data_IF_965068247924
#
_entry.id   IF_965068247924
#
_cell.length_a   1.000
_cell.length_b   1.000
_cell.length_c   1.000
_cell.angle_alpha   90.00
_cell.angle_beta   90.00
_cell.angle_gamma   90.00
#
_symmetry.space_group_name_H-M   'P 1'
#
loop_
_entity.id
_entity.type
_entity.pdbx_description
1 polymer ?
#
# COMPACT_ATOMS: atom_id res chain seq x y z
N UNK A 1 -13.11 16.89 16.66
CA UNK A 1 -13.09 15.25 16.79
C UNK A 1 -11.56 15.04 15.74
N UNK A 2 -10.36 14.87 16.71
CA UNK A 2 -9.41 15.20 16.11
C UNK A 2 -9.14 13.35 15.67
N UNK A 3 -8.40 13.11 14.29
CA UNK A 3 -8.28 12.05 13.59
C UNK A 3 -6.48 11.51 14.43
N UNK A 4 -6.67 10.50 15.08
CA UNK A 4 -5.71 10.38 15.70
C UNK A 4 -4.94 9.25 14.45
N UNK A 5 -3.95 10.13 13.68
CA UNK A 5 -3.05 9.69 12.52
C UNK A 5 -2.16 8.32 13.36
N UNK A 6 -2.57 7.51 13.01
CA UNK A 6 -1.82 6.76 13.36
C UNK A 6 -0.37 6.08 12.52
N UNK A 7 0.54 6.73 12.88
CA UNK A 7 2.02 6.78 12.21
C UNK A 7 2.10 4.76 11.93
N UNK A 8 2.54 4.41 10.96
CA UNK A 8 2.82 3.37 10.68
C UNK A 8 3.61 2.82 11.87
N UNK A 9 3.14 2.09 13.25
CA UNK A 9 3.92 1.70 14.07
C UNK A 9 5.29 0.37 13.24
N UNK A 10 5.99 1.02 13.47
CA UNK A 10 7.50 -0.06 12.90
C UNK A 10 6.96 -0.99 13.95
N UNK A 11 7.93 -1.99 13.72
CA UNK A 11 8.29 -3.51 13.75
C UNK A 11 7.85 -3.05 15.40
N UNK A 12 9.06 -2.39 16.00
CA UNK A 12 8.95 -1.91 17.84
C UNK A 12 7.78 -1.91 18.03
N UNK A 13 7.27 -1.05 17.66
CA UNK A 13 5.62 -0.42 18.19
C UNK A 13 4.70 -1.55 18.35
N UNK A 14 4.90 -2.37 17.23
CA UNK A 14 4.11 -3.73 17.00
C UNK A 14 3.85 -4.23 18.06
N UNK A 15 5.53 -5.25 18.53
CA UNK A 15 5.81 -5.88 19.65
C UNK A 15 5.59 -4.50 21.00
N UNK A 16 6.11 -3.60 21.07
CA UNK A 16 5.23 -3.15 22.66
C UNK A 16 3.90 -3.12 23.05
N UNK A 17 2.76 -2.31 21.70
CA UNK A 17 1.41 -2.30 21.88
C UNK A 17 0.46 -3.73 21.61
N UNK A 18 1.55 -4.56 21.40
CA UNK A 18 1.28 -6.29 21.74
C UNK A 18 1.46 -6.89 22.89
N UNK A 19 2.70 -6.77 23.23
CA UNK A 19 3.21 -7.10 24.80
C UNK A 19 1.92 -6.01 25.83
N UNK A 20 1.86 -4.88 25.58
CA UNK A 20 1.00 -4.13 26.50
C UNK A 20 -0.87 -4.70 26.61
N UNK A 21 -1.22 -4.85 25.21
CA UNK A 21 -2.68 -5.44 25.10
C UNK A 21 -2.29 -6.63 26.08
N UNK A 22 -1.60 -7.84 25.76
CA UNK A 22 -1.71 -9.22 26.70
C UNK A 22 -1.40 -8.98 28.04
N UNK A 23 -0.46 -8.32 28.73
CA UNK A 23 -0.34 -8.13 29.70
C UNK A 23 -1.49 -7.25 30.70
N UNK A 24 -2.39 -6.20 30.09
CA UNK A 24 -3.39 -5.41 30.78
C UNK A 24 -4.42 -6.32 30.10
N UNK A 25 -4.37 -7.10 29.37
CA UNK A 25 -5.82 -8.33 29.93
C UNK A 25 -5.44 -9.33 30.34
N UNK A 26 -4.08 -10.25 30.64
CA UNK A 26 -4.10 -11.00 31.30
C UNK A 26 -4.32 -10.64 33.02
N UNK A 27 -3.84 -9.08 33.30
CA UNK A 27 -4.27 -8.77 34.46
C UNK A 27 -5.95 -8.41 34.57
N UNK A 28 -6.65 -7.91 33.70
CA UNK A 28 -8.13 -7.62 33.46
C UNK A 28 -8.57 -8.92 34.45
N UNK A 29 -8.43 -9.71 33.43
CA UNK A 29 -9.02 -11.32 33.37
C UNK A 29 -8.81 -11.54 34.67
N UNK A 30 -7.10 -11.62 35.79
CA UNK A 30 -7.21 -11.94 36.81
C UNK A 30 -8.03 -11.06 37.41
N UNK A 31 -8.02 -10.19 38.04
CA UNK A 31 -9.01 -9.06 38.47
C UNK A 31 -9.95 -9.55 38.79
N UNK A 32 -11.18 -9.84 37.06
CA UNK A 32 -12.49 -10.38 37.43
C UNK A 32 -12.34 -11.54 37.70
N UNK A 33 -11.54 -12.51 38.02
CA UNK A 33 -11.78 -13.49 38.83
C UNK A 33 -11.24 -13.52 39.91
N UNK A 34 -10.57 -12.50 40.51
CA UNK A 34 -10.88 -12.01 42.26
C UNK A 34 -11.90 -11.43 42.78
N UNK A 35 -12.70 -10.96 41.81
CA UNK A 35 -13.73 -10.24 42.25
C UNK A 35 -14.74 -10.80 41.90
N UNK A 36 -15.19 -11.89 40.86
CA UNK A 36 -16.08 -12.70 40.57
C UNK A 36 -16.52 -13.96 41.40
N UNK A 37 -15.27 -14.35 41.49
CA UNK A 37 -15.04 -16.20 42.30
C UNK A 37 -14.39 -15.58 42.93
N UNK A 38 -14.85 -14.64 44.19
CA UNK A 38 -13.80 -14.36 45.85
C UNK A 38 -12.77 -15.04 45.94
N UNK A 39 -11.71 -15.55 44.94
CA UNK A 39 -10.46 -15.60 45.40
C UNK A 39 -9.78 -14.55 46.26
N UNK A 40 -9.22 -14.67 47.32
CA UNK A 40 -8.31 -14.13 47.68
C UNK A 40 -7.12 -13.71 47.58
N UNK A 41 -6.61 -14.77 46.25
CA UNK A 41 -4.97 -14.41 45.31
C UNK A 41 -5.18 -14.47 44.05
N UNK A 42 -4.19 -13.67 43.69
CA UNK A 42 -4.08 -13.72 42.24
C UNK A 42 -3.65 -15.04 41.71
N UNK A 43 -4.37 -15.42 40.61
CA UNK A 43 -3.95 -16.99 39.94
C UNK A 43 -2.64 -16.84 39.67
N UNK A 44 -2.01 -18.00 39.91
CA UNK A 44 -0.59 -17.86 40.03
C UNK A 44 0.10 -18.12 39.02
N UNK A 45 -0.55 -18.75 37.80
CA UNK A 45 -0.11 -18.47 36.35
C UNK A 45 -0.58 -16.79 35.91
N UNK A 46 -1.12 -16.40 36.19
CA UNK A 46 -1.55 -14.99 35.77
C UNK A 46 -0.40 -13.90 36.32
N UNK A 47 -0.05 -14.20 37.52
CA UNK A 47 0.99 -13.58 38.42
C UNK A 47 2.00 -13.95 37.28
N UNK A 48 3.12 -14.88 37.29
CA UNK A 48 3.80 -15.08 36.17
C UNK A 48 3.52 -14.38 34.71
N UNK A 49 2.72 -14.48 34.06
CA UNK A 49 2.26 -13.54 32.82
C UNK A 49 2.48 -12.31 32.57
N UNK A 50 2.10 -11.70 33.98
CA UNK A 50 2.21 -9.97 33.98
C UNK A 50 3.53 -9.45 34.30
N UNK A 51 4.26 -10.91 35.24
CA UNK A 51 5.76 -10.20 35.53
C UNK A 51 6.64 -10.31 34.39
N UNK A 52 6.52 -11.41 33.62
CA UNK A 52 7.52 -11.78 32.01
C UNK A 52 6.83 -10.37 31.25
N UNK A 53 5.82 -9.99 31.72
CA UNK A 53 4.70 -9.14 30.12
C UNK A 53 5.79 -7.56 30.64
N UNK A 54 5.67 -7.42 32.18
CA UNK A 54 6.44 -6.30 32.60
C UNK A 54 7.71 -5.58 32.86
N UNK A 55 8.60 -7.25 32.70
CA UNK A 55 10.26 -7.41 32.31
C UNK A 55 10.71 -7.06 31.11
N UNK A 56 9.51 -7.90 29.71
CA UNK A 56 9.40 -7.13 28.57
C UNK A 56 9.44 -6.00 28.03
N UNK A 57 8.68 -5.31 28.38
CA UNK A 57 8.02 -4.08 28.34
C UNK A 57 9.15 -3.09 28.93
N UNK A 58 10.17 -3.20 30.15
CA UNK A 58 11.27 -2.86 30.66
C UNK A 58 12.71 -2.81 29.53
N UNK A 59 12.51 -3.95 28.99
CA UNK A 59 13.74 -4.65 28.25
C UNK A 59 13.45 -3.65 26.71
N UNK A 60 11.94 -3.61 26.46
CA UNK A 60 12.16 -2.87 25.07
C UNK A 60 12.43 -1.93 25.02
N UNK A 61 11.82 -1.11 26.04
CA UNK A 61 12.42 0.62 26.43
C UNK A 61 13.88 0.48 26.47
N UNK A 62 13.97 -0.14 27.30
CA UNK A 62 15.81 -0.02 27.22
C UNK A 62 16.88 -0.18 26.27
N UNK A 63 15.80 -0.44 24.67
CA UNK A 63 16.50 -0.56 23.60
C UNK A 63 16.80 -2.15 23.29
N UNK A 64 16.40 -3.08 24.45
CA UNK A 64 16.56 -4.44 23.87
C UNK A 64 16.25 -4.89 22.42
N UNK A 65 16.94 -6.08 22.06
CA UNK A 65 16.29 -6.88 20.57
C UNK A 65 14.89 -6.86 20.61
N UNK A 66 14.54 -6.66 19.32
CA UNK A 66 12.87 -6.78 18.94
C UNK A 66 12.51 -8.09 18.61
N UNK A 67 13.16 -9.17 18.27
CA UNK A 67 13.39 -10.08 17.99
C UNK A 67 13.37 -10.78 19.29
N UNK A 68 14.27 -10.95 20.40
CA UNK A 68 14.57 -11.26 22.04
C UNK A 68 13.06 -10.79 22.15
N UNK A 69 12.61 -9.75 22.88
CA UNK A 69 11.14 -9.62 22.89
C UNK A 69 9.88 -9.74 22.34
N UNK A 70 9.92 -10.09 21.27
CA UNK A 70 9.05 -10.93 20.43
C UNK A 70 8.65 -12.34 20.96
N UNK A 71 9.79 -13.09 20.88
CA UNK A 71 10.02 -14.20 21.27
C UNK A 71 9.46 -14.64 22.99
N UNK A 72 10.13 -13.44 23.78
CA UNK A 72 10.07 -13.36 25.52
C UNK A 72 7.89 -13.73 25.16
N UNK A 73 7.85 -12.68 24.49
CA UNK A 73 6.11 -13.05 24.70
C UNK A 73 5.26 -14.54 24.06
N UNK A 74 5.80 -14.48 22.71
CA UNK A 74 5.45 -15.61 22.84
C UNK A 74 5.80 -17.02 23.42
N UNK A 75 7.02 -17.34 24.06
CA UNK A 75 7.07 -18.32 25.41
C UNK A 75 6.47 -18.02 26.43
N UNK A 76 5.84 -16.84 27.03
CA UNK A 76 5.26 -16.22 27.78
C UNK A 76 3.94 -16.88 27.50
N UNK A 77 3.27 -16.57 26.07
CA UNK A 77 1.76 -17.15 25.88
C UNK A 77 1.66 -18.22 25.85
N UNK A 78 2.95 -19.11 25.49
CA UNK A 78 3.34 -20.39 25.56
C UNK A 78 2.76 -21.15 26.74
N UNK A 79 3.73 -20.78 27.78
CA UNK A 79 3.69 -21.24 29.32
C UNK A 79 2.42 -20.88 30.44
N UNK A 80 1.87 -19.69 29.36
CA UNK A 80 0.46 -19.12 30.36
C UNK A 80 -0.74 -20.07 29.72
N UNK A 81 -0.80 -20.33 28.38
CA UNK A 81 -1.64 -21.47 28.09
C UNK A 81 -1.33 -22.99 28.85
N UNK A 82 -0.66 -23.20 28.53
CA UNK A 82 -0.29 -25.01 29.89
C UNK A 82 -0.61 -24.86 31.08
N UNK A 83 0.61 -24.18 31.83
CA UNK A 83 0.26 -23.50 33.63
C UNK A 83 -1.24 -23.66 33.67
N UNK A 84 -1.69 -22.31 33.58
CA UNK A 84 -3.08 -21.58 33.41
C UNK A 84 -4.02 -22.91 33.69
N UNK A 85 -4.09 -23.95 32.08
CA UNK A 85 -5.39 -24.74 31.70
C UNK A 85 -4.79 -25.94 32.50
N UNK A 86 -3.62 -26.36 33.40
CA UNK A 86 -3.39 -27.55 34.05
C UNK A 86 -4.16 -26.93 35.61
N UNK A 87 -4.11 -25.94 35.50
CA UNK A 87 -4.70 -25.27 37.14
C UNK A 87 -5.71 -25.01 37.07
N UNK A 88 -6.63 -24.48 36.05
CA UNK A 88 -7.76 -24.26 35.63
C UNK A 88 -9.15 -24.89 34.97
N UNK A 89 -8.66 -26.35 35.33
CA UNK A 89 -9.82 -27.29 34.91
C UNK A 89 -9.40 -27.76 33.71
N UNK A 90 -8.03 -28.28 32.97
CA UNK A 90 -7.53 -29.06 31.61
C UNK A 90 -8.32 -28.33 30.55
N UNK A 91 -9.28 -29.30 29.86
CA UNK A 91 -9.33 -28.91 28.33
C UNK A 91 -10.62 -28.24 28.88
N UNK A 92 -11.19 -28.09 29.64
CA UNK A 92 -12.26 -27.07 29.85
C UNK A 92 -11.99 -25.74 30.48
N UNK A 93 -10.59 -25.75 30.92
CA UNK A 93 -10.10 -24.12 30.82
C UNK A 93 -10.35 -23.17 29.93
N UNK A 94 -10.93 -22.11 30.43
CA UNK A 94 -11.15 -21.02 29.26
C UNK A 94 -9.96 -19.92 28.88
N UNK A 95 -8.90 -20.51 29.26
CA UNK A 95 -8.07 -19.75 28.50
C UNK A 95 -7.35 -20.95 27.55
N UNK A 96 -7.77 -21.88 27.08
CA UNK A 96 -8.02 -22.87 26.12
C UNK A 96 -8.29 -22.47 24.82
N UNK A 97 -9.35 -21.42 24.81
CA UNK A 97 -9.93 -20.51 23.72
C UNK A 97 -9.08 -19.62 23.09
N UNK A 98 -7.87 -19.36 23.65
CA UNK A 98 -6.95 -18.10 23.44
C UNK A 98 -5.85 -18.81 22.58
N UNK A 99 -5.67 -20.18 22.56
CA UNK A 99 -4.41 -21.04 21.83
C UNK A 99 -4.52 -20.55 20.21
N UNK A 100 -5.54 -20.69 19.60
CA UNK A 100 -5.39 -20.02 18.53
C UNK A 100 -4.58 -19.09 17.77
N UNK A 101 -4.67 -17.71 18.82
CA UNK A 101 -3.74 -16.27 18.84
C UNK A 101 -2.22 -16.74 18.50
N UNK A 102 -2.16 -17.78 19.79
CA UNK A 102 -0.67 -17.54 19.92
C UNK A 102 -0.05 -18.05 18.37
N UNK A 103 0.04 -18.60 17.33
CA UNK A 103 0.50 -18.64 16.44
C UNK A 103 0.30 -17.66 15.76
N UNK A 104 -1.07 -16.86 15.47
CA UNK A 104 -1.69 -15.68 14.70
C UNK A 104 -0.43 -14.70 14.99
N UNK A 105 -0.34 -14.33 16.15
CA UNK A 105 0.61 -13.50 17.03
C UNK A 105 1.92 -13.56 16.44
N UNK A 106 2.54 -15.20 16.71
CA UNK A 106 4.03 -15.06 15.94
C UNK A 106 4.47 -14.76 14.35
N UNK A 107 3.18 -14.83 13.35
CA UNK A 107 3.00 -14.39 12.07
C UNK A 107 3.49 -13.02 11.94
N UNK A 108 3.03 -12.49 12.66
CA UNK A 108 2.53 -10.99 12.61
C UNK A 108 4.21 -10.74 13.78
N UNK A 109 4.89 -10.93 14.71
CA UNK A 109 5.67 -10.59 15.19
C UNK A 109 6.95 -11.43 15.10
N UNK A 110 7.20 -12.53 14.53
CA UNK A 110 8.55 -13.26 14.14
C UNK A 110 8.48 -13.57 12.89
N UNK A 111 7.98 -14.25 12.42
CA UNK A 111 7.34 -15.24 10.71
C UNK A 111 6.51 -16.05 10.87
N UNK A 112 6.30 -17.05 9.69
CA UNK A 112 5.59 -17.51 9.12
C UNK A 112 6.27 -19.08 9.53
N UNK A 113 7.57 -19.08 9.36
CA UNK A 113 8.24 -20.41 9.80
C UNK A 113 8.06 -20.51 11.48
N UNK A 114 8.22 -19.51 12.15
CA UNK A 114 8.57 -19.80 13.71
C UNK A 114 7.24 -19.86 14.24
N UNK A 115 5.65 -19.36 13.44
CA UNK A 115 3.95 -19.41 14.01
C UNK A 115 3.89 -21.11 12.80
N UNK A 116 4.20 -22.19 12.50
CA UNK A 116 4.06 -23.06 12.23
C UNK A 116 4.94 -23.95 13.25
N UNK A 117 5.94 -23.42 13.42
CA UNK A 117 7.06 -24.17 15.42
C UNK A 117 5.40 -24.24 16.54
N UNK A 118 5.11 -22.80 16.64
CA UNK A 118 4.68 -22.51 17.96
C UNK A 118 2.99 -22.94 17.54
N UNK A 119 2.77 -23.22 16.16
CA UNK A 119 1.39 -23.95 16.23
C UNK A 119 1.03 -25.86 16.65
N UNK A 120 2.82 -26.17 16.44
CA UNK A 120 2.62 -27.62 17.17
C UNK A 120 2.79 -27.97 18.24
N UNK A 121 3.73 -26.45 18.73
CA UNK A 121 3.71 -26.69 20.03
C UNK A 121 2.52 -26.67 21.28
N UNK A 122 1.67 -25.66 20.44
CA UNK A 122 -0.07 -25.45 21.00
C UNK A 122 -0.21 -26.65 21.12
N UNK A 123 -0.82 -27.97 19.76
CA UNK A 123 -1.11 -28.90 19.33
C UNK A 123 -0.80 -29.71 20.63
N UNK A 124 0.75 -30.06 20.64
CA UNK A 124 1.21 -30.74 21.61
C UNK A 124 0.77 -30.55 22.94
N UNK A 125 1.01 -29.17 23.64
CA UNK A 125 0.39 -28.55 24.56
C UNK A 125 -1.06 -28.98 24.77
N UNK A 126 -1.91 -28.68 24.54
CA UNK A 126 -3.67 -29.07 24.39
C UNK A 126 -3.51 -30.67 24.21
N UNK A 127 -2.83 -31.71 23.60
CA UNK A 127 -2.89 -33.15 23.58
C UNK A 127 -2.51 -33.36 25.06
N UNK A 128 -0.95 -32.84 25.02
CA UNK A 128 -0.56 -33.23 26.62
C UNK A 128 -1.34 -32.68 28.03
N UNK A 129 -2.47 -32.03 27.95
CA UNK A 129 -3.58 -31.50 28.55
C UNK A 129 -4.79 -32.38 28.70
N UNK A 130 -5.15 -32.57 27.61
CA UNK A 130 -6.02 -33.72 27.34
C UNK A 130 -6.31 -35.08 27.97
N UNK A 131 -4.82 -35.29 27.95
CA UNK A 131 -4.12 -36.90 28.52
C UNK A 131 -4.19 -36.76 30.02
N UNK A 132 -3.81 -35.72 30.11
CA UNK A 132 -3.63 -35.66 32.04
C UNK A 132 -5.27 -35.59 32.33
N UNK A 133 -5.83 -34.88 31.73
CA UNK A 133 -6.85 -34.63 32.34
C UNK A 133 -8.08 -35.83 32.10
N UNK A 134 -7.41 -36.86 31.34
CA UNK A 134 -8.65 -38.63 30.83
C UNK A 134 -7.72 -39.28 32.00
N UNK A 135 -6.53 -38.83 32.40
CA UNK A 135 -6.29 -39.71 33.38
C UNK A 135 -6.45 -39.31 34.84
N UNK A 136 -7.44 -37.87 35.33
CA UNK A 136 -7.51 -38.28 36.42
C UNK A 136 -6.22 -36.97 37.05
N UNK A 137 -5.38 -36.53 36.29
CA UNK A 137 -4.08 -36.24 37.12
C UNK A 137 -4.41 -34.61 37.17
N UNK A 138 -5.63 -33.87 36.08
CA UNK A 138 -5.61 -32.63 36.59
C UNK A 138 -6.64 -32.40 37.64
N UNK A 139 -6.19 -31.33 38.45
CA UNK A 139 -7.59 -30.95 39.64
C UNK A 139 -8.78 -30.76 39.40
N UNK A 140 -9.92 -31.28 40.14
CA UNK A 140 -11.34 -31.06 39.51
C UNK A 140 -11.62 -29.37 39.69
N UNK A 141 -12.22 -29.15 38.65
CA UNK A 141 -12.37 -27.61 39.10
C UNK A 141 -13.63 -27.26 39.73
N UNK A 142 -13.18 -27.02 40.65
CA UNK A 142 -14.15 -26.64 41.95
C UNK A 142 -15.24 -25.34 41.66
N UNK A 143 -15.29 -24.84 40.70
CA UNK A 143 -15.94 -23.27 40.09
C UNK A 143 -17.35 -23.70 39.74
N UNK A 144 -18.03 -22.92 40.02
CA UNK A 144 -19.68 -22.90 39.70
C UNK A 144 -19.53 -22.87 38.52
N UNK A 145 -20.78 -23.81 38.12
CA UNK A 145 -20.60 -23.79 36.29
C UNK A 145 -21.00 -22.84 35.81
N UNK A 146 -22.18 -22.04 36.62
CA UNK A 146 -22.55 -20.71 35.43
C UNK A 146 -21.32 -19.71 35.72
N UNK A 147 -20.61 -19.66 36.70
CA UNK A 147 -19.36 -18.88 36.70
C UNK A 147 -18.27 -19.29 35.80
N UNK A 148 -17.95 -20.33 35.68
CA UNK A 148 -17.20 -20.93 34.86
C UNK A 148 -17.72 -20.51 33.21
N UNK A 149 -19.01 -20.97 32.89
CA UNK A 149 -19.61 -20.57 31.47
C UNK A 149 -19.70 -18.66 31.08
N UNK A 150 -19.83 -18.30 32.38
CA UNK A 150 -19.41 -16.21 31.77
C UNK A 150 -18.07 -16.08 32.08
N UNK A 151 -17.03 -17.03 32.18
CA UNK A 151 -15.64 -16.58 31.99
C UNK A 151 -15.51 -16.99 30.45
N UNK A 152 -15.66 -18.04 30.16
CA UNK A 152 -16.10 -18.33 28.60
C UNK A 152 -16.56 -17.32 27.54
N UNK A 153 -17.34 -16.97 27.85
CA UNK A 153 -17.83 -15.56 27.17
C UNK A 153 -17.08 -14.39 27.60
N UNK A 154 -16.44 -13.92 28.39
CA UNK A 154 -15.68 -12.95 28.47
C UNK A 154 -14.84 -13.00 27.58
N UNK A 155 -14.10 -14.55 27.66
CA UNK A 155 -12.74 -15.17 26.87
C UNK A 155 -12.71 -14.80 25.34
N UNK A 156 -14.40 -15.18 24.82
CA UNK A 156 -14.81 -15.13 23.79
C UNK A 156 -14.64 -13.88 23.07
N UNK A 157 -15.15 -13.26 23.81
CA UNK A 157 -15.21 -11.47 23.61
C UNK A 157 -14.30 -10.99 23.44
N UNK A 158 -13.18 -11.12 24.12
CA UNK A 158 -11.79 -10.98 24.03
C UNK A 158 -10.64 -11.37 23.08
N UNK A 159 -11.17 -12.43 22.73
CA UNK A 159 -10.66 -12.70 21.53
C UNK A 159 -11.46 -12.52 20.11
N UNK A 160 -12.47 -12.11 20.05
CA UNK A 160 -12.52 -11.38 19.21
C UNK A 160 -12.52 -10.10 18.51
N UNK A 161 -12.14 -9.07 20.24
CA UNK A 161 -11.11 -8.01 19.98
C UNK A 161 -9.98 -8.06 19.63
N UNK A 162 -9.17 -8.91 19.80
CA UNK A 162 -7.68 -9.28 19.63
C UNK A 162 -7.42 -9.80 18.32
N UNK A 163 -8.59 -10.53 17.63
CA UNK A 163 -8.45 -11.36 16.59
C UNK A 163 -9.16 -9.89 15.28
N UNK A 164 -9.76 -9.18 15.90
CA UNK A 164 -10.35 -8.13 14.82
C UNK A 164 -9.11 -6.64 14.80
N UNK A 165 -8.36 -6.81 16.08
CA UNK A 165 -7.24 -5.89 16.10
C UNK A 165 -6.12 -6.27 15.22
N UNK A 166 -5.85 -8.03 15.13
CA UNK A 166 -4.79 -7.96 14.38
C UNK A 166 -4.98 -7.88 13.15
N UNK A 167 -6.52 -8.30 12.58
CA UNK A 167 -6.68 -8.65 10.83
C UNK A 167 -6.65 -6.94 10.38
N UNK A 168 -7.09 -6.08 11.37
CA UNK A 168 -7.23 -4.03 11.36
C UNK A 168 -5.47 -3.82 10.94
N UNK A 169 -5.00 -4.55 11.83
CA UNK A 169 -3.03 -4.04 11.69
C UNK A 169 -2.59 -4.70 10.49
N UNK A 170 -3.02 -5.93 10.34
CA UNK A 170 -2.35 -6.72 9.11
C UNK A 170 -2.99 -5.92 7.55
N UNK A 171 -4.16 -5.69 7.76
CA UNK A 171 -4.72 -4.54 6.50
C UNK A 171 -4.02 -3.62 6.22
N UNK A 172 -3.75 -2.77 7.60
CA UNK A 172 -3.39 -2.07 7.01
C UNK A 172 -1.73 -1.46 6.84
N UNK A 173 -0.86 -2.55 7.44
CA UNK A 173 0.26 -2.64 6.79
C UNK A 173 0.65 -3.08 5.27
N UNK A 174 -0.18 -4.19 5.19
CA UNK A 174 -0.37 -4.22 3.31
C UNK A 174 -1.36 -3.34 2.40
N UNK A 175 -2.03 -2.73 3.05
CA UNK A 175 -2.02 -1.56 2.57
C UNK A 175 -1.08 -0.28 1.96
N UNK A 176 -0.18 -0.35 3.38
CA UNK A 176 0.47 0.75 2.71
C UNK A 176 1.86 0.22 2.29
N UNK A 177 2.13 -1.13 2.40
CA UNK A 177 2.71 -2.02 1.29
C UNK A 177 2.60 -1.97 0.17
N UNK A 178 1.46 -2.07 -0.78
CA UNK A 178 0.84 -2.01 -1.44
C UNK A 178 1.37 -0.21 -2.10
N UNK A 179 1.22 0.39 -1.48
CA UNK A 179 1.17 2.14 -1.88
C UNK A 179 2.53 2.04 -2.01
N UNK A 180 3.47 1.59 -1.39
CA UNK A 180 5.08 1.91 -1.20
C UNK A 180 5.51 1.26 -2.80
N UNK A 181 5.20 -0.31 -3.35
CA UNK A 181 5.45 -0.36 -4.49
C UNK A 181 5.00 -0.01 -5.70
N UNK A 182 3.84 0.69 -5.70
CA UNK A 182 3.00 1.23 -6.23
C UNK A 182 4.16 2.45 -6.47
N UNK A 183 4.26 3.70 -5.77
CA UNK A 183 5.11 4.40 -5.53
C UNK A 183 6.41 4.72 -5.94
N UNK A 184 7.22 2.80 -6.36
CA UNK A 184 8.22 2.41 -6.27
C UNK A 184 8.38 2.14 -7.85
N UNK A 185 7.04 1.94 -8.80
CA UNK A 185 6.94 1.59 -10.00
C UNK A 185 7.23 2.86 -11.10
N UNK A 186 8.04 2.78 -11.93
CA UNK A 186 7.99 3.79 -13.15
C UNK A 186 6.70 3.99 -14.14
N UNK A 187 6.23 2.77 -14.40
CA UNK A 187 5.53 2.89 -15.42
C UNK A 187 4.12 2.70 -14.77
N UNK A 188 3.03 3.48 -15.31
CA UNK A 188 1.64 3.74 -14.83
C UNK A 188 1.15 2.35 -15.42
N UNK A 189 0.45 1.80 -14.84
CA UNK A 189 -0.55 0.23 -14.52
C UNK A 189 -1.71 0.04 -15.39
N UNK A 190 -2.29 1.14 -16.14
CA UNK A 190 -2.94 1.05 -16.68
C UNK A 190 -2.59 0.82 -18.26
N UNK A 191 -1.97 1.77 -18.58
CA UNK A 191 -1.21 1.96 -19.96
C UNK A 191 -0.23 1.56 -20.53
N UNK A 192 0.89 0.91 -19.29
CA UNK A 192 2.21 0.59 -19.79
C UNK A 192 3.38 1.25 -19.90
N UNK A 193 3.14 2.48 -19.99
CA UNK A 193 4.29 3.72 -19.97
C UNK A 193 4.56 4.73 -19.34
N UNK A 194 5.22 5.08 -19.05
CA UNK A 194 5.94 5.98 -18.18
C UNK A 194 4.89 6.85 -17.30
N UNK A 195 5.33 6.49 -15.75
CA UNK A 195 3.82 7.04 -15.16
C UNK A 195 4.45 8.66 -14.79
N UNK A 196 3.62 9.71 -14.01
CA UNK A 196 3.79 11.18 -14.05
C UNK A 196 5.16 11.40 -13.11
N UNK A 197 5.31 10.52 -12.40
CA UNK A 197 6.81 10.68 -11.22
C UNK A 197 7.97 10.13 -12.64
N UNK A 198 7.95 9.16 -13.05
CA UNK A 198 8.85 8.84 -14.23
C UNK A 198 8.98 10.08 -14.94
N UNK A 199 8.50 10.35 -15.61
CA UNK A 199 8.20 11.26 -16.72
C UNK A 199 9.01 12.64 -16.40
N UNK A 200 8.37 12.73 -15.35
CA UNK A 200 8.91 14.19 -14.72
C UNK A 200 10.41 14.09 -14.41
N UNK A 201 10.76 13.00 -13.79
CA UNK A 201 12.35 12.31 -13.39
C UNK A 201 13.04 12.57 -14.63
N UNK A 202 12.51 11.77 -15.62
CA UNK A 202 13.10 11.69 -17.00
C UNK A 202 13.23 13.08 -17.58
N UNK A 203 12.23 14.20 -17.66
CA UNK A 203 12.75 15.25 -18.42
C UNK A 203 13.76 16.20 -17.65
N UNK A 204 13.44 16.02 -16.08
CA UNK A 204 15.18 16.68 -15.30
C UNK A 204 16.14 16.27 -15.81
N UNK A 205 16.73 14.83 -16.04
CA UNK A 205 17.54 14.54 -16.88
C UNK A 205 18.14 14.89 -18.26
N UNK A 206 17.08 14.55 -18.94
CA UNK A 206 17.08 15.56 -20.99
C UNK A 206 17.20 16.94 -20.57
N UNK A 207 16.88 17.76 -19.45
CA UNK A 207 17.31 18.92 -19.80
C UNK A 207 18.76 19.24 -19.24
N UNK A 208 19.08 17.96 -18.39
CA UNK A 208 20.17 18.93 -17.85
C UNK A 208 21.36 17.96 -18.77
N UNK A 209 20.72 17.04 -19.41
CA UNK A 209 21.54 16.08 -20.58
C UNK A 209 21.87 17.34 -21.91
N UNK A 210 20.70 17.95 -21.93
CA UNK A 210 20.76 19.28 -23.09
C UNK A 210 21.02 20.65 -23.19
N UNK A 211 21.49 20.90 -21.44
CA UNK A 211 22.31 22.02 -21.06
C UNK A 211 23.61 21.65 -21.48
N UNK A 212 23.76 20.61 -20.96
CA UNK A 212 25.15 19.79 -21.06
C UNK A 212 25.74 19.76 -22.62
N UNK A 213 24.79 19.33 -23.25
CA UNK A 213 25.39 18.87 -24.94
C UNK A 213 25.05 20.29 -25.42
N UNK A 214 24.50 21.20 -25.11
CA UNK A 214 24.05 22.32 -25.92
C UNK A 214 22.82 21.81 -27.28
N UNK A 215 22.31 21.55 -26.94
CA UNK A 215 21.13 20.52 -27.97
C UNK A 215 19.67 21.11 -27.88
N UNK A 216 19.03 20.73 -28.52
CA UNK A 216 17.39 21.22 -28.51
C UNK A 216 16.74 20.02 -27.33
N UNK A 217 15.53 20.35 -26.70
CA UNK A 217 14.79 19.47 -26.44
C UNK A 217 13.42 19.60 -26.75
N UNK A 218 12.71 18.90 -27.21
CA UNK A 218 10.88 19.41 -27.06
C UNK A 218 10.42 18.54 -26.25
N UNK A 219 9.09 19.22 -25.80
CA UNK A 219 7.86 18.25 -25.01
C UNK A 219 6.92 18.52 -25.80
N UNK A 220 5.74 17.37 -25.91
CA UNK A 220 4.65 17.52 -26.67
C UNK A 220 3.55 17.13 -25.48
N UNK A 221 2.56 17.74 -24.78
CA UNK A 221 1.48 17.30 -24.09
C UNK A 221 0.71 17.04 -25.14
N UNK A 222 -0.42 16.13 -24.81
CA UNK A 222 -1.47 15.70 -25.30
C UNK A 222 -2.53 15.05 -25.01
N UNK A 223 -3.60 15.56 -25.20
CA UNK A 223 -4.61 15.09 -24.45
C UNK A 223 -6.05 14.51 -25.27
N UNK A 224 -6.51 13.47 -24.76
CA UNK A 224 -7.69 12.75 -25.54
C UNK A 224 -9.12 13.78 -25.90
N UNK A 225 -9.34 13.97 -26.85
CA UNK A 225 -10.49 15.06 -27.06
C UNK A 225 -11.86 14.27 -26.14
N UNK A 226 -12.29 15.40 -25.49
CA UNK A 226 -13.42 14.56 -25.26
C UNK A 226 -14.16 13.61 -24.24
N UNK A 227 -12.96 13.24 -23.83
CA UNK A 227 -12.67 11.65 -23.22
C UNK A 227 -13.67 11.89 -22.20
N UNK A 228 -14.23 12.65 -21.44
CA UNK A 228 -15.47 12.26 -20.11
C UNK A 228 -16.37 12.37 -20.66
N UNK A 229 -16.95 12.44 -21.97
CA UNK A 229 -18.03 12.30 -22.64
C UNK A 229 -17.88 10.98 -23.25
N UNK A 230 -16.63 10.42 -23.75
CA UNK A 230 -16.62 9.24 -24.16
C UNK A 230 -17.01 8.33 -23.02
N UNK A 231 -16.51 8.20 -21.39
CA UNK A 231 -16.62 7.66 -20.60
C UNK A 231 -18.15 7.58 -20.13
N UNK A 232 -18.93 9.01 -20.13
CA UNK A 232 -20.32 9.06 -20.25
C UNK A 232 -21.14 8.13 -20.99
N UNK A 233 -20.35 7.69 -22.67
CA UNK A 233 -21.28 6.63 -23.26
C UNK A 233 -20.58 5.86 -23.19
N UNK A 234 -19.97 5.18 -22.83
CA UNK A 234 -19.43 4.09 -23.08
C UNK A 234 -19.02 3.02 -21.97
N UNK A 235 -18.93 3.85 -20.91
CA UNK A 235 -18.55 3.18 -19.76
C UNK A 235 -17.06 3.12 -19.27
N UNK A 236 -16.61 3.54 -17.57
CA UNK A 236 -14.98 3.58 -17.63
C UNK A 236 -14.18 2.70 -18.16
N UNK A 237 -14.82 1.03 -17.97
CA UNK A 237 -14.29 0.38 -19.02
C UNK A 237 -13.93 0.58 -20.50
N UNK A 238 -14.64 0.50 -21.03
CA UNK A 238 -14.41 1.14 -22.51
C UNK A 238 -13.36 2.31 -22.63
N UNK A 239 -13.25 3.56 -21.80
CA UNK A 239 -12.11 4.41 -21.80
C UNK A 239 -10.96 3.76 -21.28
N UNK A 240 -11.19 2.95 -20.26
CA UNK A 240 -9.62 2.25 -20.11
C UNK A 240 -9.03 1.43 -21.06
N UNK A 241 -9.89 0.76 -22.21
CA UNK A 241 -9.37 0.18 -23.42
C UNK A 241 -9.01 1.08 -24.38
N UNK A 242 -9.47 2.66 -24.72
CA UNK A 242 -9.26 3.10 -25.40
C UNK A 242 -7.89 3.92 -24.98
N UNK A 243 -7.50 4.14 -23.42
CA UNK A 243 -6.27 4.55 -23.13
C UNK A 243 -5.23 4.37 -23.97
N UNK A 244 -5.42 2.46 -23.25
CA UNK A 244 -4.06 1.47 -23.64
C UNK A 244 -3.86 1.31 -25.29
N UNK A 245 -5.03 1.49 -26.03
CA UNK A 245 -5.05 1.77 -27.25
C UNK A 245 -4.10 2.81 -27.57
N UNK A 246 -4.63 4.02 -27.53
CA UNK A 246 -3.94 5.40 -27.77
C UNK A 246 -2.75 5.34 -27.10
N UNK A 247 -2.01 4.38 -25.81
CA UNK A 247 -1.20 4.68 -25.37
C UNK A 247 -0.15 3.41 -26.40
N UNK A 248 -1.07 2.86 -26.66
CA UNK A 248 -0.23 1.36 -27.37
C UNK A 248 0.46 2.19 -28.81
N UNK A 249 -0.18 2.93 -29.33
CA UNK A 249 -0.11 3.73 -30.65
C UNK A 249 1.03 4.98 -30.71
N UNK A 250 1.25 5.40 -29.73
CA UNK A 250 1.91 6.38 -29.53
C UNK A 250 3.28 5.91 -29.36
N UNK A 251 3.03 4.44 -28.45
CA UNK A 251 4.61 4.07 -28.08
C UNK A 251 5.33 3.53 -29.53
N UNK A 252 4.47 2.43 -30.34
CA UNK A 252 4.36 2.33 -31.16
C UNK A 252 4.47 2.95 -32.55
N UNK A 253 4.48 4.35 -32.57
CA UNK A 253 4.93 5.24 -33.74
C UNK A 253 6.45 5.05 -33.18
N UNK A 254 7.39 4.99 -34.39
CA UNK A 254 8.92 4.99 -34.50
C UNK A 254 9.24 5.91 -33.53
N UNK A 255 9.38 6.03 -32.06
CA UNK A 255 10.18 6.92 -31.53
C UNK A 255 11.30 6.37 -31.32
N UNK A 256 12.36 7.27 -31.34
CA UNK A 256 14.11 7.28 -31.18
C UNK A 256 14.08 6.06 -29.76
N UNK A 257 15.17 5.60 -29.64
CA UNK A 257 15.65 4.58 -28.04
C UNK A 257 15.72 5.91 -27.41
N UNK A 258 16.16 7.38 -27.57
CA UNK A 258 15.84 8.10 -26.62
C UNK A 258 14.63 8.83 -26.46
N UNK A 259 13.88 8.51 -27.08
CA UNK A 259 12.49 9.38 -26.80
C UNK A 259 11.45 8.67 -25.68
N UNK A 260 11.11 9.04 -24.99
CA UNK A 260 10.09 9.01 -23.34
C UNK A 260 9.22 8.73 -23.49
N UNK A 261 8.14 8.25 -23.45
CA UNK A 261 6.45 8.55 -23.61
C UNK A 261 5.77 8.18 -21.98
N UNK A 262 5.43 9.23 -21.67
CA UNK A 262 4.50 9.10 -19.99
C UNK A 262 2.95 9.61 -20.21
N UNK A 263 2.48 8.62 -19.05
CA UNK A 263 0.78 9.23 -18.47
C UNK A 263 0.93 10.32 -17.96
N UNK A 264 0.50 11.65 -17.77
CA UNK A 264 0.44 12.37 -16.93
C UNK A 264 -0.38 12.85 -15.90
N UNK A 265 -1.98 12.72 -16.67
CA UNK A 265 -3.08 12.38 -15.74
C UNK A 265 -4.16 12.17 -16.49
N UNK A 266 -5.22 11.69 -15.81
CA UNK A 266 -6.32 11.25 -16.68
C UNK A 266 -6.30 10.86 -18.21
N UNK A 267 -6.14 11.74 -18.90
CA UNK A 267 -6.37 11.41 -20.61
C UNK A 267 -5.30 12.19 -20.68
N UNK A 268 -4.13 12.59 -20.31
CA UNK A 268 -2.89 13.53 -20.77
C UNK A 268 -1.85 12.66 -20.89
N UNK A 269 -1.01 12.48 -22.12
CA UNK A 269 0.08 12.05 -22.45
C UNK A 269 1.46 13.01 -22.53
N UNK A 270 2.55 12.69 -22.08
CA UNK A 270 3.22 13.30 -22.46
C UNK A 270 4.55 12.55 -23.58
N UNK A 271 4.84 13.72 -24.24
CA UNK A 271 6.45 12.64 -24.86
C UNK A 271 7.76 13.58 -24.88
N UNK A 272 8.54 13.44 -24.29
CA UNK A 272 9.88 13.89 -24.20
C UNK A 272 10.65 13.55 -25.57
N UNK A 273 11.31 14.49 -26.07
CA UNK A 273 12.35 14.42 -27.92
C UNK A 273 13.40 15.06 -27.66
N UNK A 274 14.57 14.12 -26.98
CA UNK A 274 15.70 14.70 -27.04
C UNK A 274 15.97 15.09 -28.49
N UNK A 275 17.02 15.86 -28.78
CA UNK A 275 17.90 16.56 -29.60
C UNK A 275 17.25 16.58 -30.77
N UNK A 276 15.90 17.48 -30.52
CA UNK A 276 14.83 17.83 -31.48
C UNK A 276 13.99 19.05 -31.33
N UNK A 277 14.18 19.49 -32.67
CA UNK A 277 13.77 20.96 -32.60
C UNK A 277 12.25 21.00 -32.32
N UNK A 278 11.54 22.49 -32.53
CA UNK A 278 9.96 22.81 -32.71
C UNK A 278 9.53 22.32 -34.21
N UNK A 279 10.49 22.60 -35.40
CA UNK A 279 9.64 21.97 -36.50
C UNK A 279 9.63 20.41 -36.22
N UNK A 280 10.43 19.70 -36.07
CA UNK A 280 10.45 18.17 -35.97
C UNK A 280 9.34 17.42 -34.80
N UNK A 281 9.51 18.46 -33.67
CA UNK A 281 8.20 17.86 -32.75
C UNK A 281 7.02 18.21 -33.45
N UNK A 282 7.13 19.13 -34.09
CA UNK A 282 5.33 19.16 -34.45
C UNK A 282 4.90 18.34 -35.91
N UNK A 283 5.98 18.06 -36.47
CA UNK A 283 5.70 16.97 -37.52
C UNK A 283 5.51 15.49 -36.81
N UNK A 284 6.32 15.47 -35.57
CA UNK A 284 6.09 14.28 -35.37
C UNK A 284 4.31 14.56 -34.48
N UNK A 285 4.41 15.40 -33.43
CA UNK A 285 2.76 15.69 -32.92
C UNK A 285 1.77 15.75 -33.98
N UNK A 286 2.13 16.00 -35.45
CA UNK A 286 1.20 16.11 -36.21
C UNK A 286 0.60 14.34 -37.15
N UNK A 287 1.93 13.97 -37.06
CA UNK A 287 1.87 12.19 -37.09
C UNK A 287 1.04 11.60 -36.45
N UNK A 288 1.36 11.82 -35.00
CA UNK A 288 0.42 11.14 -34.14
C UNK A 288 -0.92 11.15 -33.87
N UNK A 289 -1.31 12.58 -33.53
CA UNK A 289 -2.95 12.85 -34.31
C UNK A 289 -3.39 12.33 -35.40
N UNK A 290 -2.72 12.37 -36.52
CA UNK A 290 -3.21 11.61 -37.85
C UNK A 290 -3.26 10.62 -37.36
N UNK A 291 -2.51 9.23 -37.07
CA UNK A 291 -2.37 8.06 -36.71
C UNK A 291 -3.68 7.78 -35.88
N UNK A 292 -4.03 8.26 -34.35
CA UNK A 292 -5.17 8.23 -33.91
C UNK A 292 -6.40 8.93 -34.70
N UNK A 293 -6.36 9.44 -35.15
CA UNK A 293 -7.73 9.83 -35.94
C UNK A 293 -7.84 8.64 -36.90
N UNK A 294 -6.92 8.15 -37.38
CA UNK A 294 -7.05 6.90 -39.01
C UNK A 294 -7.41 5.61 -38.20
N UNK A 295 -7.12 5.62 -37.14
CA UNK A 295 -7.23 4.06 -35.94
C UNK A 295 -8.99 4.01 -36.11
N UNK A 296 -9.69 5.15 -36.33
CA UNK A 296 -10.96 5.32 -36.29
C UNK A 296 -11.69 4.79 -35.01
N UNK A 297 -11.42 5.08 -33.72
CA UNK A 297 -12.11 4.32 -32.62
C UNK A 297 -12.83 5.02 -31.96
N UNK A 298 -14.43 4.66 -32.44
CA UNK A 298 -15.71 4.81 -32.57
C UNK A 298 -15.62 5.85 -30.48
N UNK A 299 -16.54 7.23 -31.27
CA UNK A 299 -16.68 7.70 -29.94
C UNK A 299 -17.67 6.87 -29.05
N UNK A 300 -18.50 6.00 -29.81
CA UNK A 300 -20.00 5.50 -28.91
C UNK A 300 -21.16 4.27 -30.11
N UNK A 301 -21.64 3.62 -29.20
CA UNK A 301 -22.51 3.21 -30.65
C UNK A 301 -23.09 4.06 -31.45
N UNK A 302 -23.83 5.05 -31.29
CA UNK A 302 -24.78 6.10 -31.76
C UNK A 302 -23.94 6.69 -32.41
N UNK A 303 -22.73 7.09 -32.36
CA UNK A 303 -21.54 8.06 -32.56
C UNK A 303 -19.99 7.21 -33.42
N UNK A 304 -20.07 7.27 -34.54
CA UNK A 304 -19.13 7.00 -35.45
C UNK A 304 -18.16 7.61 -35.65
N UNK A 305 -17.98 8.64 -34.88
CA UNK A 305 -17.01 10.13 -35.02
C UNK A 305 -15.56 9.59 -34.44
N UNK A 306 -14.59 9.36 -34.94
CA UNK A 306 -13.46 8.95 -34.33
C UNK A 306 -12.53 9.52 -33.03
N UNK A 307 -12.37 9.22 -32.17
CA UNK A 307 -11.55 10.04 -30.78
C UNK A 307 -10.37 10.49 -31.58
N UNK A 308 -9.98 11.86 -31.14
CA UNK A 308 -8.74 12.83 -31.55
C UNK A 308 -8.33 12.86 -30.41
N UNK A 309 -7.36 13.60 -30.45
CA UNK A 309 -6.02 14.45 -30.28
C UNK A 309 -5.82 15.22 -29.92
N UNK A 310 -5.84 16.61 -29.45
CA UNK A 310 -5.10 17.60 -29.37
C UNK A 310 -3.81 18.04 -28.77
N UNK A 311 -2.61 18.26 -29.29
CA UNK A 311 -1.13 18.22 -28.91
C UNK A 311 -0.88 19.69 -28.65
N UNK A 312 -0.12 20.00 -27.70
CA UNK A 312 0.60 21.37 -27.60
C UNK A 312 2.03 21.06 -27.48
N UNK A 313 2.86 21.50 -28.32
CA UNK A 313 4.25 21.09 -28.23
C UNK A 313 5.03 22.30 -28.25
N UNK A 314 6.20 22.51 -27.11
CA UNK A 314 7.23 23.03 -26.77
C UNK A 314 8.54 22.18 -27.75
N UNK A 315 9.24 23.79 -27.80
CA UNK A 315 10.97 23.03 -27.74
C UNK A 315 11.88 24.61 -27.35
N UNK A 316 13.14 24.07 -26.92
CA UNK A 316 13.87 24.96 -25.95
C UNK A 316 15.29 24.31 -26.32
N UNK A 317 16.58 25.59 -26.51
CA UNK A 317 17.96 24.95 -26.90
C UNK A 317 18.37 25.06 -25.66
N UNK A 318 19.64 23.98 -24.99
CA UNK A 318 20.48 23.87 -24.44
C UNK A 318 20.52 24.89 -22.92
N UNK A 319 21.19 25.73 -22.65
CA UNK A 319 21.11 26.94 -21.75
C UNK A 319 20.04 27.73 -21.42
N UNK A 320 19.47 27.81 -22.58
CA UNK A 320 17.76 28.55 -22.71
C UNK A 320 16.67 28.04 -21.36
N UNK A 321 16.71 26.79 -21.14
CA UNK A 321 15.76 26.12 -20.85
C UNK A 321 15.75 26.35 -19.19
N UNK A 322 14.75 26.92 -18.38
CA UNK A 322 15.22 27.07 -17.30
C UNK A 322 14.85 26.25 -16.09
N UNK A 323 13.86 25.27 -16.59
CA UNK A 323 13.79 23.70 -15.66
C UNK A 323 12.42 23.18 -16.53
N UNK A 324 12.20 21.99 -15.50
CA UNK A 324 10.72 21.24 -16.13
C UNK A 324 9.62 22.31 -16.01
N UNK A 325 9.22 23.13 -15.26
CA UNK A 325 8.07 23.45 -15.12
C UNK A 325 7.81 24.41 -16.21
N UNK A 326 8.94 25.36 -16.86
CA UNK A 326 8.69 26.19 -18.18
C UNK A 326 8.12 25.20 -19.01
N UNK A 327 8.83 23.80 -19.60
CA UNK A 327 8.53 23.23 -20.81
C UNK A 327 6.78 22.60 -20.21
N UNK A 328 6.95 22.19 -19.02
CA UNK A 328 5.52 21.82 -19.07
C UNK A 328 3.93 23.05 -19.05
N UNK A 329 4.32 24.15 -18.62
CA UNK A 329 3.33 24.59 -18.74
C UNK A 329 3.69 25.49 -20.04
N UNK A 330 4.69 25.68 -20.68
CA UNK A 330 4.39 26.56 -22.61
C UNK A 330 3.58 24.80 -23.55
N UNK A 331 4.26 24.21 -23.12
CA UNK A 331 3.27 22.71 -23.43
C UNK A 331 2.08 22.89 -23.50
N UNK A 332 1.32 23.07 -22.13
CA UNK A 332 0.26 22.82 -21.55
C UNK A 332 -0.49 24.00 -22.19
N UNK A 333 0.25 25.67 -22.53
CA UNK A 333 -0.71 26.70 -22.75
C UNK A 333 -0.80 26.10 -23.88
N UNK A 334 -0.02 25.65 -24.98
CA UNK A 334 -0.27 25.16 -26.24
C UNK A 334 -1.18 24.55 -26.38
N UNK A 335 -1.32 23.38 -25.63
CA UNK A 335 -2.59 22.43 -25.40
C UNK A 335 -4.01 23.13 -25.25
N UNK A 336 -3.93 24.19 -24.55
CA UNK A 336 -4.75 25.32 -23.87
C UNK A 336 -5.50 25.59 -25.12
N UNK A 337 -4.65 26.38 -25.67
CA UNK A 337 -5.11 27.41 -26.93
C UNK A 337 -5.70 26.15 -28.30
N UNK A 338 -4.91 25.16 -28.20
CA UNK A 338 -5.52 24.22 -29.23
C UNK A 338 -7.14 23.57 -28.95
N UNK A 339 -6.98 23.23 -27.90
CA UNK A 339 -8.51 22.99 -27.28
C UNK A 339 -9.75 23.90 -27.27
N UNK A 340 -9.09 25.28 -27.33
CA UNK A 340 -10.29 26.25 -27.68
C UNK A 340 -10.39 26.44 -29.17
N UNK A 341 -9.70 26.36 -29.62
CA UNK A 341 -9.53 26.51 -31.33
C UNK A 341 -10.28 25.24 -32.33
N UNK A 342 -10.87 24.99 -31.22
CA UNK A 342 -12.01 23.91 -32.13
C UNK A 342 -10.85 22.01 -31.82
N UNK A 343 -10.21 22.07 -31.59
CA UNK A 343 -9.32 20.04 -30.86
C UNK A 343 -8.76 19.64 -31.87
N UNK A 344 -8.49 18.65 -32.08
CA UNK A 344 -8.01 17.70 -33.06
C UNK A 344 -6.88 18.58 -33.46
N UNK A 345 -6.21 18.50 -33.35
CA UNK A 345 -4.74 20.24 -34.19
C UNK A 345 -3.56 19.53 -32.88
N UNK A 346 -2.86 19.93 -33.83
CA UNK A 346 -1.15 20.66 -33.07
C UNK A 346 -1.20 22.17 -32.91
N UNK A 347 -0.80 22.75 -31.68
CA UNK A 347 -0.60 24.11 -31.58
C UNK A 347 0.91 24.06 -31.02
N UNK A 348 1.80 24.88 -31.82
CA UNK A 348 3.40 25.09 -30.88
C UNK A 348 3.22 26.17 -29.98
N UNK A 349 3.82 26.12 -29.02
CA UNK A 349 4.17 27.31 -28.08
C UNK A 349 4.90 28.73 -29.62
N UNK A 350 4.83 29.71 -28.79
CA UNK A 350 5.56 30.83 -29.50
C UNK A 350 6.53 31.20 -28.95
N UNK A 351 7.50 30.07 -28.63
CA UNK A 351 8.76 30.31 -28.14
C UNK A 351 9.45 31.81 -28.85
N UNK A 352 9.71 32.74 -27.55
CA UNK A 352 10.40 34.07 -27.61
C UNK A 352 12.01 33.98 -28.20
N UNK A 353 12.47 32.90 -29.22
CA UNK A 353 13.51 33.05 -29.87
C UNK A 353 13.63 33.48 -31.16
N UNK A 354 14.35 34.75 -31.29
CA UNK A 354 14.57 35.11 -32.49
C UNK A 354 15.84 35.52 -31.91
N UNK A 355 16.61 34.23 -31.34
CA UNK A 355 17.95 34.60 -31.27
C UNK A 355 18.92 33.08 -31.46
N UNK A 356 19.03 33.03 -32.91
CA UNK A 356 20.33 32.28 -34.04
C UNK A 356 20.19 32.15 -35.32
N UNK A 357 20.47 33.29 -35.72
CA UNK A 357 20.71 33.45 -36.95
C UNK A 357 21.84 34.56 -37.20
N UNK A 358 22.92 33.88 -36.77
CA UNK A 358 24.35 34.32 -37.24
C UNK A 358 25.46 33.53 -37.29
#
# INVERSE_FOLDING_TARGET
>A
MSAFTLMPLGRRGLVQATNLVVTSLVASLAIIKIVILGLNSLPIPAFFVIVAGVINAIYIRRNGSIDVAAKILIITALFGLAFSSFYTGGVDASVVLFAPIIPIMTVLLINTRAAWITFGLVCLILIGIFILDFNGHIPENTVDPDLLLMSRYIVLICLCLISTWVVSRFSSISRTLLVQLEQQSNIDYLTGVLNRRAIETELLQEIDRAKRSNTWLSLIMADVDFFKLYNDSNGHLAGDTCLKEIAKLISDYSLRAADSVGRFGGEEFVLILPDTNMDKATEIAENLRKIILNQHIPYGPNNTDPVTLTLGVTSAYGQTISGTEQLIREADAALYKGKHQGRNRVVSSISGSSVAQN
#
